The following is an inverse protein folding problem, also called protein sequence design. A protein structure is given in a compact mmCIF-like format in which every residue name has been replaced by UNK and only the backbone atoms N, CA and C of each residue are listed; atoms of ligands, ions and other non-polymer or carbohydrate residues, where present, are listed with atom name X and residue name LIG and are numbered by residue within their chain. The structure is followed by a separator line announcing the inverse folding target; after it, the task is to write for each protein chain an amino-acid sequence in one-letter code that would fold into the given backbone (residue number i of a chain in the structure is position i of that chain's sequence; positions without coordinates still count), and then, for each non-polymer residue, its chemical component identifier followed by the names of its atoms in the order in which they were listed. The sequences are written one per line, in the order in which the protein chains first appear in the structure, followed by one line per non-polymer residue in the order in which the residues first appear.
data_IF_932259293163
#
_entry.id   IF_932259293163
#
_cell.length_a   1.000
_cell.length_b   1.000
_cell.length_c   1.000
_cell.angle_alpha   90.00
_cell.angle_beta   90.00
_cell.angle_gamma   90.00
#
_symmetry.space_group_name_H-M   'P 1'
#
loop_
_entity.id
_entity.type
_entity.pdbx_description
1 polymer ?
#
# COMPACT_ATOMS: atom_id res chain seq x y z
N UNK A 1 -2.63 38.18 -18.84
CA UNK A 1 -3.20 37.75 -17.52
C UNK A 1 -3.09 36.50 -16.91
N UNK A 2 -2.13 36.71 -15.94
CA UNK A 2 -2.27 35.29 -15.08
C UNK A 2 -3.33 34.96 -14.70
N UNK A 3 -3.40 33.52 -14.79
CA UNK A 3 -4.87 33.26 -14.06
C UNK A 3 -4.21 32.25 -12.54
N UNK A 4 -4.89 32.73 -11.64
CA UNK A 4 -4.45 31.83 -10.10
C UNK A 4 -4.99 30.83 -10.68
N UNK A 5 -4.79 29.73 -10.40
CA UNK A 5 -5.33 28.55 -10.12
C UNK A 5 -5.32 28.18 -8.83
N UNK A 6 -6.73 28.48 -8.31
CA UNK A 6 -7.04 28.20 -6.91
C UNK A 6 -6.18 27.01 -6.43
N UNK A 7 -6.07 27.41 -4.99
CA UNK A 7 -5.55 26.24 -3.70
C UNK A 7 -6.84 25.85 -4.19
N UNK A 8 -6.88 24.15 -4.33
CA UNK A 8 -7.96 22.82 -4.43
C UNK A 8 -7.56 23.23 -2.47
N UNK A 9 -9.01 22.53 -1.53
CA UNK A 9 -9.09 22.86 -0.91
C UNK A 9 -8.49 21.59 -0.37
N UNK A 10 -7.58 21.60 0.87
CA UNK A 10 -6.63 20.52 1.27
C UNK A 10 -7.85 19.56 1.86
N UNK A 11 -8.61 18.94 1.44
CA UNK A 11 -9.00 17.54 1.57
C UNK A 11 -8.33 16.73 2.72
N UNK A 12 -8.63 17.18 3.94
CA UNK A 12 -8.34 16.28 5.57
C UNK A 12 -8.28 14.62 5.62
N UNK A 13 -7.35 14.06 5.03
CA UNK A 13 -7.80 12.55 5.42
C UNK A 13 -8.45 12.42 6.32
N UNK A 14 -9.13 11.59 6.27
CA UNK A 14 -10.56 10.58 7.64
C UNK A 14 -8.95 9.71 8.00
N UNK A 15 -8.94 9.93 9.75
CA UNK A 15 -7.94 9.57 10.47
C UNK A 15 -8.84 8.57 11.17
N UNK A 16 -8.85 7.06 11.40
CA UNK A 16 -9.26 5.90 11.92
C UNK A 16 -7.89 5.89 12.85
N UNK A 17 -8.38 6.06 14.19
CA UNK A 17 -7.49 6.36 15.38
C UNK A 17 -7.09 4.21 15.64
N UNK A 18 -5.57 3.79 15.86
CA UNK A 18 -5.40 2.22 16.17
C UNK A 18 -6.42 1.82 17.26
N UNK A 19 -6.97 2.23 18.02
CA UNK A 19 -7.98 1.39 19.32
C UNK A 19 -9.48 1.31 18.30
N UNK A 20 -9.35 1.87 17.13
CA UNK A 20 -10.39 1.91 16.41
C UNK A 20 -10.49 1.33 15.28
N UNK A 21 -8.87 0.75 14.67
CA UNK A 21 -8.32 0.11 13.74
C UNK A 21 -9.40 -1.33 13.59
N UNK A 22 -9.25 -1.83 14.52
CA UNK A 22 -9.95 -3.51 14.45
C UNK A 22 -10.70 -3.70 13.76
N UNK A 23 -12.05 -2.82 14.38
CA UNK A 23 -13.26 -2.28 14.07
C UNK A 23 -13.23 -1.94 12.47
N UNK A 24 -12.91 -0.90 12.25
CA UNK A 24 -12.79 -0.97 10.70
C UNK A 24 -12.64 -1.84 9.98
N UNK A 25 -11.26 -2.40 10.00
CA UNK A 25 -10.79 -3.30 9.11
C UNK A 25 -11.76 -4.61 8.78
N UNK A 26 -12.71 -4.64 10.30
CA UNK A 26 -13.17 -6.18 10.26
C UNK A 26 -14.17 -5.88 9.16
N UNK A 27 -14.64 -4.56 8.57
CA UNK A 27 -15.73 -4.14 7.98
C UNK A 27 -15.03 -4.48 6.40
N UNK A 28 -13.29 -4.49 6.57
CA UNK A 28 -13.08 -4.32 5.14
C UNK A 28 -12.77 -6.28 4.87
N UNK A 29 -13.04 -6.93 5.85
CA UNK A 29 -12.30 -8.51 6.09
C UNK A 29 -11.05 -8.61 5.75
N UNK A 30 -10.53 -7.71 6.87
CA UNK A 30 -9.34 -7.83 7.43
C UNK A 30 -9.37 -7.79 9.03
N UNK A 31 -7.89 -7.93 9.67
CA UNK A 31 -8.25 -7.33 11.33
C UNK A 31 -6.47 -7.15 11.33
N UNK A 32 -5.91 -6.59 12.01
CA UNK A 32 -5.68 -5.93 12.68
C UNK A 32 -4.38 -7.01 12.85
N UNK A 33 -4.76 -7.94 13.56
CA UNK A 33 -3.68 -8.94 13.62
C UNK A 33 -3.07 -9.97 12.49
N UNK A 34 -4.18 -9.59 11.74
CA UNK A 34 -3.66 -10.08 10.05
C UNK A 34 -2.77 -9.25 9.60
N UNK A 35 -2.67 -7.74 9.55
CA UNK A 35 -1.85 -6.80 9.03
C UNK A 35 -0.48 -7.29 10.01
N UNK A 36 -0.59 -6.94 11.18
CA UNK A 36 0.58 -7.21 12.17
C UNK A 36 1.25 -8.67 12.08
N UNK A 37 0.62 -9.73 11.84
CA UNK A 37 1.26 -11.30 11.43
C UNK A 37 2.25 -10.61 10.20
N UNK A 38 1.81 -10.49 9.08
CA UNK A 38 2.10 -10.17 7.46
C UNK A 38 3.48 -9.01 8.09
N UNK A 39 2.98 -8.30 8.58
CA UNK A 39 4.67 -7.10 8.23
C UNK A 39 5.60 -7.90 9.51
N UNK A 40 5.16 -8.25 10.57
CA UNK A 40 6.23 -8.98 11.59
C UNK A 40 7.07 -10.18 10.64
N UNK A 41 6.34 -11.07 9.88
CA UNK A 41 6.65 -11.51 9.06
C UNK A 41 8.19 -11.39 7.55
N UNK A 42 7.13 -10.21 7.37
CA UNK A 42 8.07 -9.51 6.10
C UNK A 42 9.49 -9.10 6.84
N UNK A 43 9.48 -8.57 8.38
CA UNK A 43 10.76 -8.04 8.93
C UNK A 43 11.48 -9.18 9.51
N UNK A 44 10.94 -10.04 9.83
CA UNK A 44 11.88 -11.77 10.02
C UNK A 44 12.50 -11.83 9.10
N UNK A 45 11.81 -11.56 8.15
CA UNK A 45 12.68 -12.40 6.84
C UNK A 45 13.76 -11.25 5.90
N UNK A 46 13.77 -10.19 6.14
CA UNK A 46 14.26 -8.87 6.31
C UNK A 46 15.59 -9.17 6.81
N UNK A 47 15.30 -9.51 8.58
CA UNK A 47 16.66 -9.59 9.22
C UNK A 47 17.57 -10.57 8.91
N UNK A 48 17.27 -11.96 8.41
CA UNK A 48 17.81 -12.87 7.72
C UNK A 48 18.98 -12.74 6.46
N UNK A 49 18.58 -11.37 5.88
CA UNK A 49 19.48 -10.99 4.67
C UNK A 49 19.97 -9.75 4.80
N UNK A 50 20.10 -9.19 6.14
CA UNK A 50 20.09 -7.62 6.37
C UNK A 50 21.75 -7.39 6.68
N UNK A 51 22.99 -8.70 5.97
CA UNK A 51 23.60 -8.65 6.49
C UNK A 51 24.73 -8.24 4.89
N UNK A 52 25.80 -7.57 5.47
CA UNK A 52 26.90 -7.00 4.47
C UNK A 52 26.85 -7.49 2.66
N UNK A 53 26.39 -8.95 2.72
CA UNK A 53 26.86 -10.04 1.79
C UNK A 53 25.67 -9.85 0.38
N UNK A 54 24.87 -9.28 1.24
CA UNK A 54 23.74 -8.88 -0.09
C UNK A 54 23.66 -7.59 -0.41
N UNK A 55 23.11 -7.65 -1.90
CA UNK A 55 22.56 -6.47 -2.55
C UNK A 55 21.81 -5.65 -1.32
N UNK A 56 22.04 -4.10 -1.92
CA UNK A 56 21.60 -3.20 -0.77
C UNK A 56 20.02 -3.24 -0.70
N UNK A 57 19.34 -3.13 -1.95
CA UNK A 57 17.41 -3.20 -2.22
C UNK A 57 17.00 -4.53 -0.97
N UNK A 58 18.07 -5.24 -1.00
CA UNK A 58 17.72 -6.89 -1.30
C UNK A 58 17.23 -6.80 0.06
N UNK A 59 17.53 -6.58 1.45
CA UNK A 59 16.65 -6.40 2.58
C UNK A 59 15.31 -6.22 2.47
N UNK A 60 14.88 -4.71 1.74
CA UNK A 60 13.41 -3.98 1.39
C UNK A 60 12.54 -4.73 0.21
N UNK A 61 12.90 -5.36 -0.64
CA UNK A 61 12.42 -6.23 -1.60
C UNK A 61 11.78 -7.56 -0.74
N UNK A 62 12.68 -8.22 -0.11
CA UNK A 62 12.47 -9.64 1.15
C UNK A 62 11.61 -8.94 1.69
N UNK A 63 11.61 -7.99 2.03
CA UNK A 63 10.34 -7.19 3.25
C UNK A 63 9.14 -6.98 2.75
N UNK A 64 8.71 -6.77 1.64
CA UNK A 64 7.87 -6.26 0.77
C UNK A 64 7.34 -7.65 -0.06
N UNK A 65 7.96 -8.45 0.04
CA UNK A 65 7.46 -9.91 -1.02
C UNK A 65 6.95 -11.00 0.70
N UNK A 66 7.55 -10.65 1.72
CA UNK A 66 7.27 -11.67 2.48
C UNK A 66 6.16 -11.05 3.05
N UNK A 67 5.73 -9.75 3.37
CA UNK A 67 4.91 -9.02 3.96
C UNK A 67 3.67 -9.51 3.02
N UNK A 68 4.01 -9.13 1.94
CA UNK A 68 2.58 -9.25 0.88
C UNK A 68 2.42 -10.88 0.92
N UNK A 69 3.11 -12.35 0.74
CA UNK A 69 3.27 -13.43 0.41
C UNK A 69 2.00 -13.75 1.86
N UNK A 70 2.62 -13.19 3.00
CA UNK A 70 1.86 -13.10 4.25
C UNK A 70 0.24 -13.10 4.04
N UNK A 71 0.20 -11.83 4.29
CA UNK A 71 -0.86 -10.91 3.74
C UNK A 71 -1.96 -11.79 2.77
N UNK A 72 -1.85 -12.39 1.86
CA UNK A 72 -1.80 -13.24 0.91
C UNK A 72 -2.44 -14.20 1.30
N UNK A 73 -1.75 -15.35 2.45
CA UNK A 73 -2.13 -16.16 2.91
C UNK A 73 -2.90 -16.30 3.78
N UNK A 74 -3.03 -15.02 4.91
CA UNK A 74 -3.87 -14.97 5.74
C UNK A 74 -5.14 -14.53 5.14
N UNK A 75 -5.25 -13.58 4.42
CA UNK A 75 -6.64 -13.53 3.38
C UNK A 75 -7.50 -14.73 2.67
N UNK A 76 -6.44 -15.34 1.87
CA UNK A 76 -7.43 -16.49 1.30
C UNK A 76 -7.54 -17.56 2.06
N UNK A 77 -7.33 -17.79 3.57
CA UNK A 77 -6.95 -18.48 4.66
C UNK A 77 -9.01 -18.10 5.05
N UNK A 78 -9.46 -16.93 5.05
CA UNK A 78 -10.87 -16.95 5.80
C UNK A 78 -11.79 -16.99 4.45
N UNK A 79 -11.14 -17.61 3.60
CA UNK A 79 -12.13 -18.28 2.08
C UNK A 79 -13.88 -17.12 2.15
N UNK A 80 -13.12 -16.14 1.89
CA UNK A 80 -13.97 -14.74 2.07
C UNK A 80 -13.94 -14.47 0.68
N UNK A 81 -13.43 -14.85 -0.29
CA UNK A 81 -13.47 -14.61 -1.70
C UNK A 81 -12.20 -13.91 -1.87
N UNK A 82 -11.48 -13.69 -1.14
CA UNK A 82 -9.99 -12.92 -1.83
C UNK A 82 -9.59 -13.78 -2.40
N UNK A 83 -8.72 -13.32 -3.84
CA UNK A 83 -7.88 -13.75 -5.23
C UNK A 83 -6.14 -12.90 -4.63
N UNK A 84 -5.68 -13.62 -5.23
CA UNK A 84 -4.38 -12.83 -6.04
C UNK A 84 -4.80 -12.15 -7.31
N UNK A 85 -3.76 -10.72 -6.99
CA UNK A 85 -4.04 -10.06 -8.30
C UNK A 85 -2.71 -9.83 -8.52
N UNK A 86 -2.65 -9.76 -10.27
CA UNK A 86 -0.97 -9.59 -10.43
C UNK A 86 -1.42 -8.48 -12.16
N UNK A 87 -2.31 -8.19 -12.46
CA UNK A 87 -2.34 -7.87 -13.61
C UNK A 87 -1.44 -6.36 -13.99
N UNK A 88 -0.76 -6.05 -14.95
CA UNK A 88 0.18 -5.37 -15.34
C UNK A 88 1.63 -5.44 -14.27
N UNK A 89 1.65 -6.44 -13.81
CA UNK A 89 3.08 -6.91 -12.92
C UNK A 89 2.64 -6.06 -11.64
N UNK A 90 1.13 -5.37 -10.94
CA UNK A 90 0.84 -4.81 -10.06
C UNK A 90 -0.03 -6.25 -8.79
N UNK A 91 0.96 -6.17 -8.19
CA UNK A 91 0.80 -7.47 -6.96
C UNK A 91 -0.23 -6.89 -5.80
N UNK A 92 -0.77 -7.70 -5.88
CA UNK A 92 -2.26 -7.72 -4.72
C UNK A 92 -2.78 -8.97 -4.30
N UNK A 93 -3.54 -8.25 -2.94
CA UNK A 93 -4.51 -9.14 -2.82
C UNK A 93 -6.02 -8.44 -2.87
N UNK A 94 -6.85 -9.30 -3.63
CA UNK A 94 -8.17 -8.68 -3.65
C UNK A 94 -9.56 -9.37 -3.62
N UNK A 95 -10.76 -8.55 -3.44
CA UNK A 95 -11.87 -9.45 -3.21
C UNK A 95 -12.64 -8.25 -4.04
N UNK A 96 -13.46 -9.06 -5.45
CA UNK A 96 -14.14 -7.92 -6.12
C UNK A 96 -15.51 -8.35 -5.10
N UNK A 97 -16.12 -8.97 -4.23
CA UNK A 97 -17.46 -8.93 -3.94
C UNK A 97 -17.39 -7.81 -3.06
N UNK A 98 -16.20 -7.76 -2.48
CA UNK A 98 -15.87 -6.08 -1.19
C UNK A 98 -15.55 -4.90 -1.76
N UNK A 99 -15.19 -4.76 -3.64
CA UNK A 99 -14.65 -3.99 -3.91
C UNK A 99 -13.17 -3.42 -3.61
N UNK A 100 -12.32 -4.46 -2.94
CA UNK A 100 -11.18 -4.21 -2.49
C UNK A 100 -9.74 -4.99 -3.03
N UNK A 101 -9.10 -3.89 -2.88
CA UNK A 101 -7.49 -4.37 -3.22
C UNK A 101 -6.85 -4.38 -2.45
N UNK A 102 -5.78 -4.80 -2.26
CA UNK A 102 -4.41 -4.79 -1.33
C UNK A 102 -3.12 -4.36 -1.67
N UNK A 103 -2.26 -3.56 -1.71
CA UNK A 103 -1.18 -3.65 -1.87
C UNK A 103 -0.41 -3.29 -0.76
N UNK A 104 0.99 -3.58 -0.77
CA UNK A 104 1.97 -3.03 0.23
C UNK A 104 2.85 -2.34 -0.11
N UNK A 105 3.25 -1.49 0.26
CA UNK A 105 4.14 -0.20 0.21
C UNK A 105 4.76 0.68 1.33
N UNK A 106 6.27 0.80 0.76
CA UNK A 106 7.28 1.65 2.12
C UNK A 106 6.41 2.95 2.07
N UNK A 107 6.11 3.75 3.57
CA UNK A 107 6.03 4.81 3.43
C UNK A 107 7.41 5.67 4.13
N UNK A 108 7.23 6.73 4.67
CA UNK A 108 7.78 7.68 5.46
C UNK A 108 7.94 7.89 6.70
N UNK A 109 8.67 8.70 7.70
CA UNK A 109 8.40 8.70 8.87
C UNK A 109 7.49 9.39 9.89
N UNK A 110 6.20 9.74 8.70
CA UNK A 110 5.03 9.86 9.43
C UNK A 110 4.18 8.99 9.24
N UNK A 111 4.12 7.78 8.44
CA UNK A 111 3.59 6.43 8.61
C UNK A 111 3.05 6.29 9.80
N UNK A 112 1.60 5.53 10.06
CA UNK A 112 1.60 5.25 11.49
C UNK A 112 1.37 6.28 12.10
N UNK A 113 1.44 7.68 12.14
CA UNK A 113 1.18 8.94 12.96
C UNK A 113 -0.11 9.66 12.51
N UNK A 114 -0.72 10.33 13.73
CA UNK A 114 -1.19 10.96 13.47
C UNK A 114 -0.88 12.51 13.93
N UNK A 115 -0.47 13.26 12.70
CA UNK A 115 0.83 14.27 12.94
C UNK A 115 0.28 15.42 12.51
N UNK A 116 1.00 16.37 12.06
CA UNK A 116 0.75 17.94 11.49
C UNK A 116 0.97 17.67 10.14
N UNK A 117 1.13 16.00 9.22
CA UNK A 117 1.42 16.01 8.20
C UNK A 117 1.29 14.29 7.76
N UNK A 118 0.56 14.39 6.57
CA UNK A 118 0.28 12.84 6.16
C UNK A 118 1.35 12.36 5.47
N UNK A 119 1.73 11.47 6.16
CA UNK A 119 2.65 10.12 4.83
C UNK A 119 2.58 10.49 3.26
N UNK A 120 3.99 10.14 3.29
CA UNK A 120 4.24 10.12 1.98
C UNK A 120 4.97 8.64 1.49
N UNK A 121 4.98 8.20 0.42
CA UNK A 121 5.02 7.18 -0.68
C UNK A 121 6.76 7.65 -0.83
N UNK A 122 7.94 6.20 -0.22
CA UNK A 122 8.99 7.23 -0.66
C UNK A 122 9.61 6.51 -1.87
N UNK A 123 8.80 6.29 -2.82
CA UNK A 123 9.31 5.85 -4.34
C UNK A 123 8.34 6.61 -5.25
N UNK A 124 8.85 7.08 -6.00
CA UNK A 124 8.17 7.15 -7.62
C UNK A 124 7.41 6.06 -7.91
N UNK A 125 5.69 6.21 -8.35
CA UNK A 125 5.54 5.28 -8.67
C UNK A 125 4.80 5.31 -10.82
N UNK A 126 5.08 3.74 -10.71
CA UNK A 126 4.88 3.92 -12.35
C UNK A 126 3.85 3.79 -12.70
N UNK A 127 3.27 3.70 -14.11
CA UNK A 127 2.22 4.29 -14.67
C UNK A 127 1.01 3.43 -14.78
N UNK A 128 1.12 1.87 -13.63
CA UNK A 128 -0.07 1.20 -13.35
C UNK A 128 -0.29 1.64 -11.82
N UNK A 129 0.22 2.05 -10.79
CA UNK A 129 -0.10 2.51 -9.67
C UNK A 129 -0.88 3.64 -9.92
N UNK A 130 -0.39 4.61 -10.90
CA UNK A 130 -1.26 6.04 -10.81
C UNK A 130 -2.63 5.47 -11.49
N UNK A 131 -2.47 5.02 -12.53
CA UNK A 131 -4.39 3.95 -12.33
C UNK A 131 -5.18 3.93 -11.81
N UNK A 132 -4.48 3.62 -10.85
CA UNK A 132 -5.19 2.61 -9.84
C UNK A 132 -5.72 3.61 -8.95
N UNK A 133 -4.54 5.12 -8.17
CA UNK A 133 -4.99 6.08 -7.84
C UNK A 133 -5.84 6.76 -8.16
N UNK A 134 -6.00 7.28 -9.85
CA UNK A 134 -6.98 8.34 -10.57
C UNK A 134 -8.14 7.08 -10.45
N UNK A 135 -7.99 6.04 -10.67
CA UNK A 135 -9.72 5.16 -10.37
C UNK A 135 -10.14 5.57 -9.19
N UNK A 136 -9.32 4.94 -7.77
CA UNK A 136 -9.51 5.85 -6.56
C UNK A 136 -10.70 6.87 -6.08
N UNK A 137 -10.12 7.93 -7.25
CA UNK A 137 -10.38 9.50 -7.12
C UNK A 137 -11.57 9.28 -8.07
N UNK A 138 -11.68 8.67 -8.70
CA UNK A 138 -13.00 8.13 -9.50
C UNK A 138 -14.20 7.78 -8.62
N UNK A 139 -14.18 6.64 -8.40
CA UNK A 139 -15.01 5.78 -7.33
C UNK A 139 -15.26 6.97 -5.88
N UNK A 140 -14.23 8.00 -5.26
CA UNK A 140 -14.76 9.04 -4.65
C UNK A 140 -15.59 10.05 -4.72
N UNK A 141 -15.28 10.72 -6.20
CA UNK A 141 -16.33 11.22 -6.89
C UNK A 141 -17.43 11.04 -6.82
N UNK A 142 -17.74 9.58 -7.29
CA UNK A 142 -18.92 9.11 -7.85
C UNK A 142 -19.76 8.51 -6.71
N UNK A 143 -18.87 7.98 -5.19
CA UNK A 143 -20.06 8.12 -3.89
C UNK A 143 -20.46 9.36 -3.77
N UNK A 144 -19.69 10.62 -3.99
CA UNK A 144 -20.26 11.51 -3.52
C UNK A 144 -21.47 12.23 -4.64
N UNK A 145 -21.69 11.82 -5.87
CA UNK A 145 -22.63 12.16 -6.76
C UNK A 145 -23.18 10.35 -6.85
N UNK A 146 -24.59 10.50 -6.01
CA UNK A 146 -25.11 9.77 -6.27
C UNK A 146 -25.78 9.78 -7.93
N UNK A 147 -25.68 8.24 -8.60
CA UNK A 147 -26.27 7.89 -10.40
C UNK A 147 -25.41 8.64 -11.26
N UNK A 148 -24.10 8.01 -11.40
CA UNK A 148 -23.52 7.79 -12.65
C UNK A 148 -23.08 6.52 -12.66
N UNK A 149 -23.87 5.66 -13.90
CA UNK A 149 -23.29 4.41 -14.51
C UNK A 149 -21.91 4.25 -14.72
N UNK A 150 -21.34 3.24 -14.39
CA UNK A 150 -19.90 2.83 -14.47
C UNK A 150 -19.80 2.83 -16.10
N UNK A 151 -18.74 3.19 -17.08
CA UNK A 151 -18.81 2.66 -18.17
C UNK A 151 -17.83 1.61 -17.99
N UNK A 152 -18.97 0.36 -18.15
CA UNK A 152 -17.97 -0.96 -18.16
C UNK A 152 -17.27 -1.60 -19.39
N UNK A 153 -16.01 -0.64 -19.34
CA UNK A 153 -14.87 -0.79 -20.00
C UNK A 153 -14.32 -2.93 -18.99
N UNK A 154 -14.02 -3.62 -19.74
CA UNK A 154 -13.99 -5.03 -19.31
C UNK A 154 -12.56 -4.94 -18.87
N UNK A 155 -12.47 -4.05 -17.29
CA UNK A 155 -11.34 -4.00 -16.73
C UNK A 155 -11.29 -5.49 -15.82
N UNK A 156 -9.80 -6.10 -15.65
CA UNK A 156 -9.45 -7.23 -14.67
C UNK A 156 -10.26 -6.88 -13.35
N UNK A 157 -10.68 -7.94 -12.88
CA UNK A 157 -11.64 -7.80 -11.43
C UNK A 157 -10.40 -7.54 -10.48
N UNK A 158 -9.31 -8.02 -10.52
CA UNK A 158 -8.40 -7.01 -9.46
C UNK A 158 -7.99 -5.75 -9.35
N UNK A 159 -8.32 -4.78 -11.07
CA UNK A 159 -8.46 -3.19 -11.25
C UNK A 159 -9.46 -2.91 -10.78
N UNK A 160 -10.65 -3.43 -11.28
CA UNK A 160 -11.88 -2.72 -11.02
C UNK A 160 -11.95 -2.57 -9.22
N UNK A 161 -11.21 -3.03 -8.47
CA UNK A 161 -11.25 -2.59 -6.91
C UNK A 161 -10.71 -1.32 -6.48
N UNK A 162 -11.45 -0.90 -5.51
CA UNK A 162 -10.71 0.15 -5.01
C UNK A 162 -9.18 -0.47 -4.25
N UNK A 163 -8.20 0.24 -4.64
CA UNK A 163 -6.55 0.20 -4.04
C UNK A 163 -6.29 0.14 -2.93
N UNK A 164 -6.38 0.06 -1.68
CA UNK A 164 -5.49 0.23 -0.77
C UNK A 164 -4.16 -0.01 -0.76
N UNK A 165 -3.59 0.87 0.53
CA UNK A 165 -2.29 0.53 1.19
C UNK A 165 -1.98 -0.12 1.80
N UNK A 166 -1.31 -1.13 2.33
CA UNK A 166 -0.48 -1.18 3.69
C UNK A 166 0.68 -0.46 3.42
N UNK A 167 0.54 0.34 4.22
CA UNK A 167 2.05 1.35 3.89
C UNK A 167 2.75 0.90 5.05
N UNK A 168 3.62 0.82 5.18
CA UNK A 168 4.72 0.33 5.95
C UNK A 168 6.07 1.12 6.03
N UNK A 169 6.51 1.30 7.32
CA UNK A 169 7.67 2.21 7.64
C UNK A 169 8.39 1.92 9.35
N UNK A 170 9.64 1.43 8.92
CA UNK A 170 10.69 0.53 9.71
C UNK A 170 11.42 1.08 9.93
N UNK A 171 11.66 1.84 11.91
CA UNK A 171 13.36 1.89 11.82
C UNK A 171 13.71 1.49 13.16
N UNK A 172 14.67 1.60 13.25
CA UNK A 172 15.90 0.48 14.26
C UNK A 172 15.12 0.11 15.70
N UNK A 173 13.91 0.68 15.82
CA UNK A 173 13.36 0.59 17.24
C UNK A 173 11.94 -0.41 16.88
N UNK A 174 10.99 -0.14 15.63
CA UNK A 174 9.56 0.04 15.68
C UNK A 174 9.64 0.26 14.04
N UNK A 175 8.38 -0.47 13.39
CA UNK A 175 7.84 -0.71 12.68
C UNK A 175 6.40 -0.23 12.31
N UNK A 176 6.16 1.11 11.94
CA UNK A 176 4.85 1.47 12.00
C UNK A 176 4.35 1.33 10.61
N UNK A 177 2.59 1.61 10.57
CA UNK A 177 1.77 0.53 9.87
C UNK A 177 0.41 1.75 10.01
N UNK A 178 0.26 1.66 8.51
CA UNK A 178 -1.54 2.02 8.27
C UNK A 178 -1.99 0.96 7.25
N UNK A 179 -3.42 0.85 7.03
CA UNK A 179 -4.16 0.76 5.94
C UNK A 179 -4.92 1.89 5.14
N UNK A 180 -4.36 2.56 3.75
CA UNK A 180 -4.86 4.16 3.73
C UNK A 180 -5.14 3.51 2.34
N UNK A 181 -6.43 4.65 1.79
CA UNK A 181 -6.83 4.74 0.33
C UNK A 181 -6.01 6.12 -0.26
N UNK A 182 -5.10 5.67 -1.02
CA UNK A 182 -4.89 6.79 -1.93
C UNK A 182 -5.28 7.66 -3.06
N UNK A 183 -5.81 8.99 -3.10
CA UNK A 183 -6.34 9.51 -4.09
C UNK A 183 -5.26 10.05 -5.20
N UNK A 184 -4.72 10.66 -4.27
CA UNK A 184 -3.95 11.51 -5.31
C UNK A 184 -2.37 11.39 -5.55
N UNK A 185 -1.36 11.66 -6.68
CA UNK A 185 0.03 11.95 -6.71
C UNK A 185 0.03 13.12 -6.48
N UNK A 186 1.02 13.51 -5.52
CA UNK A 186 1.86 14.72 -5.66
C UNK A 186 2.61 15.56 -7.08
N UNK A 187 2.76 16.52 -7.30
CA UNK A 187 3.55 17.09 -7.79
C UNK A 187 5.40 16.68 -7.93
N UNK A 188 5.77 15.97 -7.04
CA UNK A 188 7.06 15.43 -7.08
C UNK A 188 6.84 14.13 -7.64
N UNK A 189 5.67 14.13 -7.65
CA UNK A 189 5.46 12.27 -7.98
C UNK A 189 5.43 11.43 -6.88
N UNK A 190 5.07 11.94 -5.94
CA UNK A 190 4.93 11.19 -4.87
C UNK A 190 3.33 10.85 -4.34
N UNK A 191 3.05 9.25 -3.75
CA UNK A 191 1.56 9.91 -3.22
C UNK A 191 1.56 10.19 -1.69
N UNK A 192 0.95 11.16 -1.47
CA UNK A 192 0.57 11.81 -0.58
C UNK A 192 -0.57 12.13 0.41
N UNK A 193 -1.50 12.28 -0.89
CA UNK A 193 -3.17 12.66 -0.13
C UNK A 193 -4.10 11.25 -0.15
N UNK A 194 -5.03 11.30 1.05
CA UNK A 194 -5.16 10.33 1.02
C UNK A 194 -7.13 10.65 1.70
N UNK A 195 -7.44 9.36 1.25
CA UNK A 195 -8.87 9.57 1.38
C UNK A 195 -9.38 9.23 3.14
N UNK A 196 -8.70 7.84 3.20
CA UNK A 196 -9.03 6.99 4.77
C UNK A 196 -7.48 6.66 5.15
N UNK A 197 -6.91 6.84 6.17
CA UNK A 197 -5.68 6.26 6.73
C UNK A 197 -6.42 5.55 8.33
N UNK A 198 -6.00 3.87 7.95
CA UNK A 198 -6.75 3.40 9.33
C UNK A 198 -5.11 3.08 10.06
N UNK A 199 -4.45 3.88 11.12
CA UNK A 199 -3.13 3.61 11.96
C UNK A 199 -3.50 2.39 12.62
N UNK A 200 -2.66 1.76 12.77
CA UNK A 200 -2.21 0.84 13.35
C UNK A 200 -1.15 0.66 14.43
N UNK A 201 -1.13 0.18 15.82
CA UNK A 201 0.07 0.39 16.66
C UNK A 201 0.98 -0.66 16.26
N UNK A 202 2.60 0.37 16.48
CA UNK A 202 3.58 -0.25 15.70
C UNK A 202 3.70 -1.77 16.56
N UNK A 203 4.47 -1.97 15.65
CA UNK A 203 5.04 -3.60 16.81
C UNK A 203 6.60 -3.40 16.87
N UNK A 204 7.66 -3.86 18.19
CA UNK A 204 8.93 -3.79 17.75
C UNK A 204 9.57 -4.34 16.23
N UNK A 205 10.76 -3.71 15.94
CA UNK A 205 11.67 -3.94 14.61
C UNK A 205 12.57 -4.95 15.59
N UNK A 206 12.67 -6.19 14.34
CA UNK A 206 13.81 -7.19 15.29
C UNK A 206 15.42 -6.79 14.97
N UNK A 207 15.47 -5.22 14.57
CA UNK A 207 16.58 -4.93 14.84
C UNK A 207 17.72 -4.61 13.67
N UNK A 208 17.56 -5.36 12.36
CA UNK A 208 18.02 -5.12 11.38
C UNK A 208 17.36 -3.46 11.18
N UNK A 209 18.05 -2.38 10.84
CA UNK A 209 17.81 -1.83 9.74
C UNK A 209 18.58 -1.17 8.47
N UNK A 210 18.78 -1.65 7.44
CA UNK A 210 19.14 -1.20 5.83
C UNK A 210 17.81 -0.04 5.55
N UNK A 211 18.22 1.42 5.84
CA UNK A 211 16.98 2.29 5.32
C UNK A 211 16.84 1.77 3.99
N UNK A 212 15.59 1.93 3.11
CA UNK A 212 15.26 1.68 1.93
C UNK A 212 15.69 2.89 1.29
N UNK A 213 16.93 3.09 1.47
CA UNK A 213 17.50 4.69 0.52
C UNK A 213 16.57 4.55 -0.75
N UNK A 214 16.62 5.99 -1.36
CA UNK A 214 15.78 5.88 -3.06
C UNK A 214 16.51 5.52 -3.61
N UNK A 215 16.44 4.44 -4.68
CA UNK A 215 17.35 3.73 -5.52
C UNK A 215 17.16 5.25 -6.66
N UNK A 216 17.82 6.13 -6.42
CA UNK A 216 18.11 6.35 -7.75
C UNK A 216 18.35 5.59 -8.88
N UNK A 217 17.48 5.15 -9.80
CA UNK A 217 17.89 4.56 -10.79
C UNK A 217 17.09 3.24 -10.67
N UNK A 218 16.12 2.53 -10.89
CA UNK A 218 15.88 0.78 -11.25
C UNK A 218 14.99 1.07 -12.29
N UNK A 219 15.55 1.72 -13.58
CA UNK A 219 14.40 1.00 -15.21
C UNK A 219 15.53 -0.36 -14.95
N UNK A 220 15.33 -1.43 -14.25
CA UNK A 220 15.72 -3.31 -14.41
C UNK A 220 14.73 -3.68 -15.13
N UNK A 221 14.81 -3.43 -16.49
CA UNK A 221 14.16 -4.32 -17.46
C UNK A 221 14.64 -5.99 -17.48
N UNK A 222 15.37 -6.18 -16.69
CA UNK A 222 15.93 -7.78 -16.78
C UNK A 222 15.26 -8.64 -16.72
N UNK A 223 15.53 -9.42 -17.92
CA UNK A 223 14.81 -11.09 -18.00
C UNK A 223 15.42 -11.40 -17.05
N UNK A 224 14.20 -12.50 -15.77
CA UNK A 224 14.04 -12.90 -14.52
C UNK A 224 15.24 -14.19 -14.69
N UNK A 225 16.24 -14.09 -13.87
CA UNK A 225 16.90 -15.14 -13.75
C UNK A 225 16.40 -16.47 -13.39
N UNK A 226 15.12 -16.87 -13.19
CA UNK A 226 14.79 -17.51 -12.85
C UNK A 226 13.00 -17.23 -13.49
N UNK A 227 13.13 -18.15 -15.21
CA UNK A 227 11.92 -18.23 -15.53
C UNK A 227 10.91 -19.27 -14.46
N UNK A 228 9.63 -19.14 -13.74
CA UNK A 228 9.03 -19.90 -12.88
C UNK A 228 7.89 -20.61 -14.00
N UNK A 229 7.23 -21.43 -14.25
CA UNK A 229 6.65 -22.46 -15.41
C UNK A 229 5.20 -21.94 -14.30
N UNK A 230 4.24 -21.70 -15.08
CA UNK A 230 2.44 -21.69 -14.48
C UNK A 230 2.04 -22.95 -13.50
#
# INVERSE_FOLDING_TARGET
MSQHREHSPVHRSKVVRAHEADARLSEMGLSVANVRTSVTTGDDARRRVSVKFYPRNFPGVTMWAETLASLRRELLKTRQGWRIGQTGNYETVYSAQRNLAFAVVAGDKYTGIEGPRDPCLTRRRGPKTKERIERNAAYEQLALKLDLPLLAEEIPADEACSTWFLVVYADEDYIRMEVSLPVDIRKDGLVGEWVERIIIDPVPSSGAVAPIEPDEDSDDDGEPLVTRTA
#
